data_IF_060246813647
#
_entry.id   IF_060246813647
#
_cell.length_a   1.000
_cell.length_b   1.000
_cell.length_c   1.000
_cell.angle_alpha   90.00
_cell.angle_beta   90.00
_cell.angle_gamma   90.00
#
_symmetry.space_group_name_H-M   'P 1'
#
loop_
_entity.id
_entity.type
_entity.pdbx_description
1 polymer ?
#
# COMPACT_ATOMS: atom_id res chain seq x y z
N UNK A 1 -10.77 13.33 -0.72
CA UNK A 1 -10.49 11.45 0.04
C UNK A 1 -9.58 10.89 -0.77
N UNK A 2 -8.32 10.54 -0.14
CA UNK A 2 -6.89 10.03 -0.79
C UNK A 2 -6.89 8.71 -0.89
N UNK A 3 -6.71 8.58 -2.38
CA UNK A 3 -6.36 7.12 -2.58
C UNK A 3 -4.91 6.77 -2.44
N UNK A 4 -4.63 5.67 -1.25
CA UNK A 4 -3.68 4.72 -1.34
C UNK A 4 -3.39 3.42 -1.85
N UNK A 5 -1.93 3.70 -2.05
CA UNK A 5 -1.38 2.41 -2.52
C UNK A 5 -0.40 1.60 -1.15
N UNK A 6 -0.87 0.58 -0.71
CA UNK A 6 0.40 -0.26 0.37
C UNK A 6 1.24 -0.92 -0.72
N UNK A 7 2.68 -0.49 -0.67
CA UNK A 7 3.88 -1.25 -1.14
C UNK A 7 4.24 -2.20 -0.01
N UNK A 8 4.11 -3.69 0.50
CA UNK A 8 4.11 -4.73 1.29
C UNK A 8 3.07 -5.04 2.42
N UNK A 9 2.74 -6.16 1.90
CA UNK A 9 1.70 -6.89 2.52
C UNK A 9 2.16 -7.91 3.99
N UNK A 10 3.44 -7.58 4.36
CA UNK A 10 3.56 -8.42 5.43
C UNK A 10 3.51 -7.84 6.89
N UNK A 11 3.47 -7.68 7.70
CA UNK A 11 2.96 -7.69 9.03
C UNK A 11 2.57 -6.52 9.28
N UNK A 12 3.19 -5.53 9.04
CA UNK A 12 3.29 -3.88 9.42
C UNK A 12 1.81 -3.93 7.84
N UNK A 13 2.17 -4.11 6.85
CA UNK A 13 1.39 -3.31 6.02
C UNK A 13 -0.32 -4.52 6.42
N UNK A 14 -0.43 -5.50 6.49
CA UNK A 14 -1.08 -5.83 7.20
C UNK A 14 -2.15 -5.85 8.37
N UNK A 15 -1.31 -5.25 8.97
CA UNK A 15 -2.17 -4.41 10.54
C UNK A 15 -2.28 -2.81 9.99
N UNK A 16 -1.37 -2.23 9.08
CA UNK A 16 -2.38 -1.23 8.76
C UNK A 16 -3.78 -1.47 7.64
N UNK A 17 -3.76 -2.39 6.94
CA UNK A 17 -5.12 -2.19 6.09
C UNK A 17 -5.80 -3.14 7.28
N UNK A 18 -5.95 -3.61 8.31
CA UNK A 18 -6.70 -4.07 9.18
C UNK A 18 -7.23 -2.65 10.03
N UNK A 19 -6.35 -1.53 10.87
CA UNK A 19 -6.45 -0.28 11.11
C UNK A 19 -7.50 0.44 10.43
N UNK A 20 -6.89 0.16 8.94
CA UNK A 20 -7.85 1.36 7.78
C UNK A 20 -8.83 0.54 8.13
N UNK A 21 -9.10 -0.28 7.95
CA UNK A 21 -10.27 -1.35 7.66
C UNK A 21 -11.43 -1.17 9.11
N UNK A 22 -10.93 -1.56 10.08
CA UNK A 22 -11.32 -1.82 11.29
C UNK A 22 -11.84 0.25 12.01
N UNK A 23 -11.21 1.33 11.57
CA UNK A 23 -11.13 2.51 12.08
C UNK A 23 -11.30 3.75 11.09
N UNK A 24 -11.99 3.38 9.82
CA UNK A 24 -12.81 4.01 8.71
C UNK A 24 -13.20 5.21 9.17
N UNK A 25 -14.97 4.87 10.09
CA UNK A 25 -15.14 5.75 10.54
C UNK A 25 -14.77 7.04 11.65
N UNK A 26 -14.07 5.82 12.54
CA UNK A 26 -13.11 7.00 13.83
C UNK A 26 -12.19 8.08 12.95
N UNK A 27 -11.32 7.71 11.80
CA UNK A 27 -10.73 7.84 10.88
C UNK A 27 -11.10 9.43 9.98
N UNK A 28 -12.55 9.34 9.63
CA UNK A 28 -13.46 10.32 9.24
C UNK A 28 -13.78 10.75 9.86
N UNK A 29 -14.63 10.54 11.41
CA UNK A 29 -15.45 11.68 12.10
C UNK A 29 -14.50 12.38 12.95
N UNK A 30 -13.33 11.99 13.50
CA UNK A 30 -11.89 12.77 14.16
C UNK A 30 -10.94 13.47 13.54
N UNK A 31 -10.64 13.02 12.66
CA UNK A 31 -9.94 13.66 11.24
C UNK A 31 -9.90 14.37 10.30
N UNK A 32 -11.11 13.92 10.12
CA UNK A 32 -11.92 14.12 8.26
C UNK A 32 -11.08 13.59 7.51
N UNK A 33 -9.91 12.03 7.72
CA UNK A 33 -9.94 11.65 6.70
C UNK A 33 -10.25 10.51 6.09
N UNK A 34 -10.69 10.65 5.34
CA UNK A 34 -11.63 9.89 3.90
C UNK A 34 -10.63 9.29 2.96
N UNK A 35 -10.26 8.14 2.85
CA UNK A 35 -9.38 7.50 2.20
C UNK A 35 -10.55 6.48 1.37
N UNK A 36 -9.86 5.66 0.27
CA UNK A 36 -9.97 4.05 -0.49
C UNK A 36 -8.22 3.96 -0.68
N UNK A 37 -8.42 2.55 -0.16
CA UNK A 37 -6.75 1.93 -0.78
C UNK A 37 -7.22 1.12 -2.08
N UNK A 38 -6.31 1.72 -2.83
CA UNK A 38 -6.75 1.54 -4.65
C UNK A 38 -5.93 0.61 -5.39
N UNK A 39 -4.53 0.36 -4.66
CA UNK A 39 -3.65 -0.81 -4.29
C UNK A 39 -2.72 -1.54 -3.77
N UNK A 40 -2.19 -2.64 -3.63
CA UNK A 40 -1.72 -3.16 -3.21
C UNK A 40 -0.88 -4.46 -3.96
N UNK A 41 0.88 -3.64 -3.25
CA UNK A 41 1.79 -4.51 -4.14
C UNK A 41 2.74 -5.27 -3.08
N UNK A 42 2.70 -6.60 -3.24
CA UNK A 42 3.78 -7.70 -1.98
C UNK A 42 4.42 -8.24 -3.20
N UNK A 43 5.68 -9.21 -2.96
CA UNK A 43 6.42 -9.77 -3.89
C UNK A 43 6.51 -10.97 -3.28
N UNK A 44 5.40 -11.60 -2.41
CA UNK A 44 5.31 -12.98 -1.97
C UNK A 44 3.44 -12.90 -2.45
N UNK A 45 3.12 -12.51 -2.13
CA UNK A 45 1.54 -12.05 -2.18
C UNK A 45 1.19 -11.71 -3.28
N UNK A 46 1.60 -10.89 -4.25
CA UNK A 46 1.23 -10.88 -5.21
C UNK A 46 0.97 -9.23 -5.41
N UNK A 47 0.06 -8.44 -6.53
CA UNK A 47 -0.06 -7.11 -6.91
C UNK A 47 -1.67 -7.28 -7.71
N UNK A 48 -2.39 -6.30 -6.72
CA UNK A 48 -4.11 -5.67 -7.10
C UNK A 48 -4.25 -4.27 -7.03
N UNK A 49 -4.51 -3.91 -8.24
CA UNK A 49 -5.24 -2.44 -8.06
C UNK A 49 -6.77 -2.59 -8.93
N UNK A 50 -7.44 -1.37 -7.90
CA UNK A 50 -8.34 -0.60 -8.24
C UNK A 50 -8.79 0.91 -8.17
N UNK A 51 -8.96 1.24 -9.12
CA UNK A 51 -9.12 2.70 -8.98
C UNK A 51 -10.30 3.28 -8.41
N UNK A 52 -11.40 2.27 -8.24
CA UNK A 52 -12.89 2.15 -7.54
C UNK A 52 -12.55 2.29 -5.83
N UNK A 53 -11.53 1.14 -5.25
CA UNK A 53 -10.78 1.22 -4.11
C UNK A 53 -11.35 -0.18 -3.85
N UNK A 54 -10.45 -0.94 -2.98
CA UNK A 54 -10.39 -2.39 -3.09
C UNK A 54 -11.29 -2.65 -1.59
N UNK A 55 -12.02 -3.91 -1.64
CA UNK A 55 -12.46 -4.18 -0.30
C UNK A 55 -11.79 -5.04 0.56
N UNK A 56 -11.45 -4.35 1.78
CA UNK A 56 -9.95 -4.30 3.11
C UNK A 56 -10.78 -5.80 3.62
N UNK A 57 -11.63 -5.95 3.49
CA UNK A 57 -11.94 -7.23 4.64
C UNK A 57 -12.00 -8.28 3.69
N UNK A 58 -12.28 -8.64 2.51
CA UNK A 58 -11.90 -9.66 1.04
C UNK A 58 -10.73 -9.75 1.55
N UNK A 59 -9.97 -8.60 0.90
CA UNK A 59 -8.53 -9.04 1.28
C UNK A 59 -7.68 -9.32 2.02
N UNK A 60 -8.20 -9.02 3.54
CA UNK A 60 -7.51 -9.57 4.44
C UNK A 60 -8.06 -11.07 4.62
N UNK A 61 -9.35 -11.45 4.55
CA UNK A 61 -9.45 -12.82 4.46
C UNK A 61 -8.57 -13.93 3.36
N UNK A 62 -8.83 -13.38 2.15
CA UNK A 62 -8.13 -14.20 1.41
C UNK A 62 -6.80 -14.08 1.74
N UNK A 63 -5.84 -13.22 1.80
CA UNK A 63 -4.64 -12.82 2.69
C UNK A 63 -4.47 -14.51 3.85
N UNK A 64 -5.19 -14.45 4.87
CA UNK A 64 -5.20 -15.22 5.49
C UNK A 64 -5.94 -16.50 5.51
N UNK A 65 -6.64 -17.10 4.67
CA UNK A 65 -6.90 -17.86 4.10
C UNK A 65 -5.93 -18.76 3.13
N UNK A 66 -5.45 -18.21 1.98
CA UNK A 66 -4.28 -18.43 1.09
C UNK A 66 -2.79 -17.72 1.21
N UNK A 67 -2.91 -17.31 1.81
CA UNK A 67 -1.20 -16.36 2.22
C UNK A 67 -1.21 -15.85 0.50
N UNK A 68 -2.14 -15.50 -0.32
CA UNK A 68 -1.94 -14.50 -1.24
C UNK A 68 -3.24 -14.06 -1.72
N UNK A 69 -3.19 -12.30 -2.54
CA UNK A 69 -4.19 -11.65 -2.90
C UNK A 69 -4.06 -11.99 -4.18
N UNK A 70 -3.83 -13.10 -5.07
CA UNK A 70 -3.83 -12.94 -6.72
C UNK A 70 -4.83 -13.50 -7.38
N UNK A 71 -6.08 -13.81 -6.18
CA UNK A 71 -7.30 -14.21 -6.56
C UNK A 71 -8.40 -13.42 -6.39
N UNK A 72 -8.17 -12.27 -6.21
CA UNK A 72 -8.68 -11.44 -6.07
C UNK A 72 -9.23 -10.86 -7.11
N UNK A 73 -10.74 -10.46 -7.62
CA UNK A 73 -11.15 -9.63 -9.24
C UNK A 73 -10.80 -8.49 -9.13
N UNK A 74 -9.40 -7.83 -9.25
CA UNK A 74 -8.85 -6.63 -9.46
C UNK A 74 -7.70 -6.63 -10.90
N UNK A 75 -7.18 -5.52 -11.15
CA UNK A 75 -6.09 -5.39 -12.29
C UNK A 75 -4.69 -6.04 -11.32
N UNK A 76 -3.81 -6.93 -12.12
CA UNK A 76 -2.77 -7.51 -11.33
C UNK A 76 -2.00 -7.62 -12.13
N UNK A 77 -0.45 -7.94 -11.60
CA UNK A 77 0.43 -8.01 -12.31
C UNK A 77 1.48 -6.38 -12.24
N UNK A 78 1.01 -5.45 -11.63
CA UNK A 78 1.76 -4.28 -11.24
C UNK A 78 2.96 -3.84 -10.91
N UNK A 79 3.69 -3.75 -10.79
CA UNK A 79 5.08 -3.29 -9.94
C UNK A 79 4.95 -2.71 -9.27
N UNK A 80 5.55 -1.96 -8.43
CA UNK A 80 5.48 -1.14 -7.02
C UNK A 80 5.64 0.18 -7.61
N UNK A 81 6.45 0.25 -8.47
CA UNK A 81 6.59 1.68 -9.22
C UNK A 81 5.15 1.80 -10.36
N UNK A 82 4.89 0.97 -11.18
CA UNK A 82 4.02 1.41 -11.57
C UNK A 82 2.72 2.01 -10.92
N UNK A 83 2.61 1.47 -9.63
CA UNK A 83 1.11 1.80 -9.05
C UNK A 83 1.39 3.03 -8.13
N UNK A 84 2.73 3.32 -7.32
CA UNK A 84 3.38 4.55 -7.27
C UNK A 84 2.95 5.63 -8.54
N UNK A 85 3.26 5.17 -9.68
CA UNK A 85 3.23 6.62 -10.83
C UNK A 85 1.77 6.49 -11.47
N UNK A 86 0.81 5.67 -10.52
CA UNK A 86 -0.72 5.71 -11.10
C UNK A 86 -1.26 7.52 -10.86
N UNK A 87 -1.59 8.09 -11.90
CA UNK A 87 -2.08 9.73 -11.95
C UNK A 87 -3.15 10.07 -10.51
N UNK A 88 -3.83 9.07 -9.90
CA UNK A 88 -4.99 8.73 -9.34
C UNK A 88 -4.45 8.23 -8.07
N UNK A 89 -3.21 7.87 -7.78
CA UNK A 89 -2.76 7.94 -6.71
C UNK A 89 -2.25 8.94 -5.74
N UNK A 90 -2.39 9.14 -4.55
CA UNK A 90 -2.17 10.24 -3.98
C UNK A 90 -0.76 10.01 -2.91
N UNK A 91 -1.25 8.80 -1.96
CA UNK A 91 -0.03 8.04 -0.61
C UNK A 91 0.40 6.96 -1.31
N UNK A 92 1.51 7.18 -0.98
CA UNK A 92 2.35 5.77 -0.79
C UNK A 92 2.75 5.38 0.48
N UNK A 93 1.90 4.45 0.82
CA UNK A 93 2.49 3.06 2.14
C UNK A 93 3.53 2.30 1.98
N UNK A 94 4.55 2.74 1.97
CA UNK A 94 5.79 2.12 1.72
C UNK A 94 6.06 1.24 3.12
N UNK A 95 5.65 0.07 3.26
CA UNK A 95 6.37 -0.51 4.52
C UNK A 95 6.94 -2.20 3.98
N UNK A 96 7.93 -2.31 2.89
CA UNK A 96 8.48 -3.26 2.53
C UNK A 96 9.81 -3.24 3.82
N UNK A 97 10.15 -4.42 3.27
CA UNK A 97 11.54 -5.09 4.55
C UNK A 97 12.57 -3.99 4.45
N UNK A 98 13.56 -3.45 5.24
CA UNK A 98 13.79 -2.71 5.38
C UNK A 98 15.58 -3.94 4.86
N UNK A 99 16.26 -2.59 3.98
CA UNK A 99 17.41 -2.94 3.08
C UNK A 99 18.82 -1.86 3.73
N UNK A 100 19.51 -2.62 5.04
CA UNK A 100 20.36 -1.53 5.83
C UNK A 100 21.90 -1.29 4.72
N UNK A 101 22.15 -2.34 3.66
CA UNK A 101 23.05 -1.92 3.01
C UNK A 101 22.98 -0.79 1.61
N UNK A 102 21.67 -1.25 0.60
CA UNK A 102 21.67 -0.14 -0.02
C UNK A 102 20.35 0.96 0.01
N UNK A 103 19.04 0.36 0.88
CA UNK A 103 18.04 1.62 0.79
C UNK A 103 17.25 0.78 -0.06
N UNK A 104 17.50 -0.17 -0.82
CA UNK A 104 16.43 -0.59 -2.07
C UNK A 104 15.55 -1.84 -1.69
N UNK A 105 14.61 -2.00 -2.16
CA UNK A 105 13.96 -1.08 -2.73
C UNK A 105 13.05 0.09 -2.68
N UNK A 106 13.12 0.29 -0.88
CA UNK A 106 12.72 1.73 -0.52
C UNK A 106 13.05 3.08 -1.15
N UNK A 107 14.22 2.85 -0.86
CA UNK A 107 14.71 4.50 -1.53
C UNK A 107 14.40 4.39 -2.99
N UNK A 108 14.39 3.33 -4.19
CA UNK A 108 13.16 3.93 -5.21
C UNK A 108 11.80 4.46 -5.13
N UNK A 109 11.12 4.03 -4.18
CA UNK A 109 10.17 3.86 -3.72
C UNK A 109 9.79 5.50 -3.62
N UNK A 110 10.60 6.26 -2.60
CA UNK A 110 10.50 7.03 -2.21
C UNK A 110 10.46 8.06 -2.78
N UNK A 111 11.88 7.89 -3.98
CA UNK A 111 12.13 9.16 -5.30
C UNK A 111 11.19 8.72 -6.00
N UNK A 112 10.78 8.05 -6.74
CA UNK A 112 9.38 7.95 -7.50
C UNK A 112 8.20 8.36 -6.62
N UNK A 113 8.03 8.23 -5.67
CA UNK A 113 6.78 9.32 -4.93
C UNK A 113 7.05 10.73 -5.14
N UNK A 114 7.89 11.22 -4.24
CA UNK A 114 8.23 12.57 -4.41
C UNK A 114 8.26 13.25 -5.51
N UNK A 115 9.05 11.99 -6.72
CA UNK A 115 9.07 12.98 -8.24
C UNK A 115 7.82 12.89 -8.58
N UNK A 116 6.52 12.24 -8.74
CA UNK A 116 5.81 12.58 -9.30
C UNK A 116 4.69 13.11 -7.97
N UNK A 117 5.23 13.62 -7.17
CA UNK A 117 4.08 14.53 -6.43
C UNK A 117 3.23 14.19 -5.25
N UNK A 118 3.81 12.48 -4.80
CA UNK A 118 2.97 12.02 -3.52
C UNK A 118 2.87 11.86 -2.26
N UNK A 119 2.07 11.58 -1.12
CA UNK A 119 2.90 11.91 -0.03
C UNK A 119 3.43 10.20 -0.16
N UNK A 120 4.83 10.42 0.72
CA UNK A 120 5.01 8.94 1.13
C UNK A 120 5.45 8.86 2.72
N UNK A 121 4.66 7.79 3.25
CA UNK A 121 5.21 7.16 4.83
C UNK A 121 5.72 5.83 5.25
N UNK A 122 6.18 5.70 5.98
CA UNK A 122 6.63 4.68 6.07
C UNK A 122 7.63 4.33 7.56
N UNK A 123 7.80 3.07 7.39
CA UNK A 123 8.34 2.38 8.68
C UNK A 123 9.70 2.02 8.03
N UNK A 124 10.23 2.38 6.66
CA UNK A 124 11.51 1.82 6.89
C UNK A 124 12.55 2.51 6.90
N UNK A 125 13.65 2.48 7.52
CA UNK A 125 14.64 3.04 8.04
C UNK A 125 15.38 3.40 6.94
N UNK A 126 15.77 2.30 6.20
CA UNK A 126 16.71 2.09 4.99
C UNK A 126 17.32 3.48 4.16
N UNK A 127 16.05 4.24 3.40
CA UNK A 127 16.05 5.42 2.95
C UNK A 127 16.32 6.04 2.89
N UNK A 128 16.56 6.32 4.40
CA UNK A 128 17.13 7.96 4.97
C UNK A 128 17.98 7.64 6.13
N UNK A 129 18.71 6.33 6.35
CA UNK A 129 19.88 5.91 7.06
C UNK A 129 20.93 6.24 6.21
#
# INVERSE_FOLDING_TARGET
MYNIVIIGLGIVGTGLAEILHNKKEILKTKYGFEYKVVGICDLIKGSIYDEKGLALGDILELDREKGTIGDYPAEKGLTSIDMIMKPSVDIVAEVTPTNVKTGEPGLTHFRTALENKKHIVSTNKGPVA
#
